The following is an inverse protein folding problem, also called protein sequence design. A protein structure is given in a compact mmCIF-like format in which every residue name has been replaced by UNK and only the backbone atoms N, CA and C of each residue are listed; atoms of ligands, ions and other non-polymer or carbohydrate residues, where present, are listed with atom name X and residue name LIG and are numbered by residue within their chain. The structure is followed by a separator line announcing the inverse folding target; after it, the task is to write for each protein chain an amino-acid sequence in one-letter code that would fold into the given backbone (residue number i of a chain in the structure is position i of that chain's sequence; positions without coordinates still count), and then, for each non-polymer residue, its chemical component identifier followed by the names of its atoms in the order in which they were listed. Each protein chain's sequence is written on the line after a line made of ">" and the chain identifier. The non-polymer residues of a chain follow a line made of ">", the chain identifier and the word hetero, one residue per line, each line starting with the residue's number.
data_IF_041364378268
#
_entry.id   IF_041364378268
#
_cell.length_a   1.000
_cell.length_b   1.000
_cell.length_c   1.000
_cell.angle_alpha   90.00
_cell.angle_beta   90.00
_cell.angle_gamma   90.00
#
_symmetry.space_group_name_H-M   'P 1'
#
loop_
_entity.id
_entity.type
_entity.pdbx_description
1 polymer ?
#
# COMPACT_ATOMS: atom_id res chain seq x y z
N UNK A 1 -15.55 -54.64 44.60
CA UNK A 1 -15.35 -54.89 43.44
C UNK A 1 -15.67 -53.36 42.58
N UNK A 2 -14.94 -52.28 42.57
CA UNK A 2 -14.84 -51.01 42.10
C UNK A 2 -15.11 -51.16 40.66
N UNK A 3 -16.25 -50.34 39.82
CA UNK A 3 -16.29 -50.44 38.69
C UNK A 3 -15.90 -49.11 38.46
N UNK A 4 -14.68 -48.91 37.59
CA UNK A 4 -14.31 -47.66 37.07
C UNK A 4 -15.37 -47.21 35.75
N UNK A 5 -15.93 -46.43 36.01
CA UNK A 5 -16.86 -45.64 34.43
C UNK A 5 -15.43 -44.76 33.73
N UNK A 6 -15.18 -45.33 32.79
CA UNK A 6 -14.18 -44.28 31.76
C UNK A 6 -15.68 -43.30 31.47
N UNK A 7 -15.29 -41.85 31.61
CA UNK A 7 -16.18 -41.53 30.88
C UNK A 7 -15.26 -40.71 29.41
N UNK A 8 -15.83 -41.35 28.23
CA UNK A 8 -15.25 -40.74 26.69
C UNK A 8 -15.90 -39.18 27.20
N UNK A 9 -14.21 -38.44 27.10
CA UNK A 9 -14.46 -36.77 26.92
C UNK A 9 -14.82 -36.57 25.46
N UNK A 10 -16.00 -36.43 25.06
CA UNK A 10 -16.68 -35.97 23.87
C UNK A 10 -16.50 -35.00 23.57
N UNK A 11 -15.66 -34.73 22.36
CA UNK A 11 -14.88 -33.39 22.12
C UNK A 11 -16.12 -32.46 21.15
N UNK A 12 -16.38 -31.69 22.36
CA UNK A 12 -18.03 -30.81 21.79
C UNK A 12 -16.70 -29.98 20.51
N UNK A 13 -17.29 -30.34 19.02
CA UNK A 13 -16.90 -29.68 17.81
C UNK A 13 -17.84 -28.73 17.85
N UNK A 14 -17.85 -27.33 18.39
CA UNK A 14 -18.57 -26.31 18.48
C UNK A 14 -17.88 -26.10 17.17
N UNK A 15 -18.59 -25.76 16.17
CA UNK A 15 -18.80 -25.53 14.68
C UNK A 15 -18.34 -23.32 14.83
N UNK A 16 -17.71 -23.07 14.94
CA UNK A 16 -17.76 -21.39 15.29
C UNK A 16 -18.02 -21.29 14.27
N UNK A 17 -18.90 -20.66 13.81
CA UNK A 17 -19.44 -20.01 13.12
C UNK A 17 -18.34 -18.97 11.99
N UNK A 18 -17.26 -19.16 11.34
CA UNK A 18 -16.26 -18.48 11.10
C UNK A 18 -16.75 -17.03 10.03
N UNK A 19 -16.02 -15.81 10.62
CA UNK A 19 -17.05 -14.57 9.94
C UNK A 19 -16.61 -14.77 8.51
N UNK A 20 -17.31 -14.17 7.88
CA UNK A 20 -16.91 -13.87 6.39
C UNK A 20 -15.89 -14.14 5.83
N UNK A 21 -14.59 -12.98 6.63
CA UNK A 21 -13.74 -12.79 6.20
C UNK A 21 -12.35 -14.13 6.26
N UNK A 22 -12.59 -14.61 7.29
CA UNK A 22 -12.00 -15.54 7.61
C UNK A 22 -12.11 -16.99 6.98
N UNK A 23 -13.91 -17.46 6.75
CA UNK A 23 -14.07 -18.61 5.75
C UNK A 23 -13.34 -18.31 4.43
N UNK A 24 -13.65 -16.88 3.94
CA UNK A 24 -12.69 -16.21 2.65
C UNK A 24 -11.37 -16.71 2.76
N UNK A 25 -10.45 -15.79 3.98
CA UNK A 25 -9.28 -16.27 3.99
C UNK A 25 -8.88 -18.00 3.85
N UNK A 26 -9.56 -18.88 4.30
CA UNK A 26 -9.67 -20.16 4.67
C UNK A 26 -9.30 -20.70 3.08
N UNK A 27 -10.51 -20.60 2.17
CA UNK A 27 -10.59 -20.61 1.20
C UNK A 27 -9.61 -20.30 0.16
N UNK A 28 -9.17 -19.07 0.17
CA UNK A 28 -7.66 -18.34 -0.64
C UNK A 28 -6.28 -19.32 -0.25
N UNK A 29 -6.42 -19.91 1.15
CA UNK A 29 -4.99 -20.89 1.65
C UNK A 29 -5.34 -21.78 1.11
N UNK A 30 -6.70 -22.32 0.84
CA UNK A 30 -6.68 -23.70 -0.08
C UNK A 30 -6.20 -23.82 -1.10
N UNK A 31 -6.29 -22.41 -2.01
CA UNK A 31 -6.38 -22.29 -3.11
C UNK A 31 -5.38 -21.12 -4.02
N UNK A 32 -3.82 -21.68 -3.10
CA UNK A 32 -2.85 -20.65 -3.46
C UNK A 32 -2.61 -20.11 -4.26
N UNK A 33 -2.56 -20.57 -5.93
CA UNK A 33 -2.94 -20.07 -7.13
C UNK A 33 -3.84 -19.27 -7.71
N UNK A 34 -5.31 -19.46 -7.21
CA UNK A 34 -6.34 -18.56 -7.84
C UNK A 34 -6.16 -17.40 -7.24
N UNK A 35 -5.64 -17.44 -5.64
CA UNK A 35 -5.55 -16.42 -4.50
C UNK A 35 -4.18 -15.39 -4.94
N UNK A 36 -3.37 -15.82 -5.93
CA UNK A 36 -2.40 -15.13 -6.72
C UNK A 36 -3.18 -14.45 -7.46
N UNK A 37 -3.75 -14.94 -8.39
CA UNK A 37 -4.41 -14.49 -9.93
C UNK A 37 -5.47 -13.23 -9.36
N UNK A 38 -5.99 -13.52 -8.11
CA UNK A 38 -6.90 -12.31 -7.43
C UNK A 38 -6.64 -11.01 -7.02
N UNK A 39 -5.47 -11.33 -6.40
CA UNK A 39 -4.27 -10.36 -5.73
C UNK A 39 -3.84 -9.55 -6.79
N UNK A 40 -2.97 -10.58 -8.09
CA UNK A 40 -2.32 -9.49 -8.69
C UNK A 40 -3.86 -8.81 -9.76
N UNK A 41 -4.83 -9.51 -10.02
CA UNK A 41 -5.95 -8.88 -10.27
C UNK A 41 -6.27 -7.56 -10.01
N UNK A 42 -6.55 -7.26 -9.09
CA UNK A 42 -6.88 -6.49 -8.23
C UNK A 42 -5.82 -5.79 -7.81
N UNK A 43 -4.58 -5.54 -7.85
CA UNK A 43 -3.34 -4.77 -7.47
C UNK A 43 -3.62 -4.13 -9.42
N UNK A 44 -3.58 -5.17 -10.37
CA UNK A 44 -3.74 -4.27 -11.59
C UNK A 44 -5.25 -3.52 -11.74
N UNK A 45 -6.33 -4.06 -11.50
CA UNK A 45 -7.22 -2.88 -11.44
C UNK A 45 -7.17 -1.69 -10.23
N UNK A 46 -6.55 -1.58 -9.34
CA UNK A 46 -6.28 -0.36 -8.93
C UNK A 46 -5.05 0.37 -9.24
N UNK A 47 -4.64 -0.27 -10.26
CA UNK A 47 -3.44 0.43 -11.04
C UNK A 47 -4.23 1.09 -11.98
N UNK A 48 -5.19 0.52 -12.63
CA UNK A 48 -5.86 0.61 -13.89
C UNK A 48 -6.77 2.28 -13.27
N UNK A 49 -7.60 1.94 -12.41
CA UNK A 49 -8.61 3.10 -11.83
C UNK A 49 -7.79 3.84 -11.51
N UNK A 50 -6.71 3.93 -11.05
CA UNK A 50 -5.85 5.41 -10.10
C UNK A 50 -5.51 5.86 -11.67
N UNK A 51 -5.09 5.51 -12.52
CA UNK A 51 -4.72 5.80 -13.53
C UNK A 51 -6.16 6.58 -14.70
N UNK A 52 -7.32 5.85 -14.43
CA UNK A 52 -8.50 6.61 -14.89
C UNK A 52 -8.98 7.95 -14.09
N UNK A 53 -8.99 7.87 -12.91
CA UNK A 53 -8.75 8.98 -12.14
C UNK A 53 -8.27 9.99 -12.22
N UNK A 54 -6.78 9.78 -12.53
CA UNK A 54 -5.95 10.92 -13.04
C UNK A 54 -6.88 11.18 -14.06
N UNK A 55 -7.01 11.15 -15.28
CA UNK A 55 -7.54 11.30 -16.48
C UNK A 55 -8.73 12.26 -15.99
N UNK A 56 -9.49 11.65 -15.22
CA UNK A 56 -10.48 12.70 -15.33
C UNK A 56 -10.09 13.61 -14.12
N UNK A 57 -9.28 14.16 -13.29
CA UNK A 57 -9.09 15.23 -12.56
C UNK A 57 -8.67 15.99 -13.57
N UNK A 58 -9.55 17.39 -13.12
CA UNK A 58 -8.94 19.11 -13.72
C UNK A 58 -7.61 19.26 -13.58
N UNK A 59 -6.45 18.46 -13.95
CA UNK A 59 -5.30 18.70 -13.85
C UNK A 59 -4.80 19.48 -15.43
N UNK A 60 -3.70 20.33 -15.27
CA UNK A 60 -3.36 20.97 -16.20
C UNK A 60 -2.45 19.98 -17.35
N UNK A 61 -2.64 20.10 -18.20
CA UNK A 61 -2.11 18.75 -19.39
C UNK A 61 -0.39 18.54 -18.94
N UNK A 62 0.11 19.38 -18.91
CA UNK A 62 1.57 18.66 -18.14
C UNK A 62 2.02 18.06 -16.59
N UNK A 63 0.96 18.13 -15.98
CA UNK A 63 0.87 17.32 -14.85
C UNK A 63 -0.11 16.21 -14.84
N UNK A 64 -0.76 15.92 -16.30
CA UNK A 64 -1.20 14.75 -16.37
C UNK A 64 0.08 13.61 -17.39
N UNK A 65 1.55 14.08 -16.88
CA UNK A 65 2.39 13.00 -18.03
C UNK A 65 2.57 12.40 -16.80
N UNK A 66 3.12 11.07 -16.22
CA UNK A 66 3.57 10.49 -15.69
C UNK A 66 4.59 10.67 -15.35
N UNK A 67 5.67 11.32 -15.77
CA UNK A 67 7.23 12.15 -15.82
C UNK A 67 6.52 12.78 -14.80
N UNK A 68 5.61 14.05 -14.33
CA UNK A 68 5.47 14.80 -13.16
C UNK A 68 4.68 14.13 -12.28
N UNK A 69 4.18 13.15 -12.91
CA UNK A 69 3.01 12.53 -11.69
C UNK A 69 2.82 11.53 -10.90
N UNK A 70 4.50 10.90 -11.10
CA UNK A 70 4.41 9.46 -10.99
C UNK A 70 4.61 9.93 -9.20
N UNK A 71 5.06 11.08 -8.59
CA UNK A 71 5.19 10.93 -6.83
C UNK A 71 3.55 10.79 -6.57
N UNK A 72 2.54 11.66 -7.14
CA UNK A 72 1.28 11.24 -6.81
C UNK A 72 0.15 10.31 -7.10
N UNK A 73 0.71 9.39 -8.44
CA UNK A 73 0.59 7.84 -8.51
C UNK A 73 0.91 7.08 -7.38
N UNK A 74 1.98 7.00 -7.48
CA UNK A 74 2.80 5.93 -6.59
C UNK A 74 2.47 6.13 -4.41
N UNK A 75 2.11 8.06 -4.90
CA UNK A 75 1.66 7.57 -3.19
C UNK A 75 -0.07 7.21 -3.62
N UNK A 76 -1.13 7.46 -4.22
CA UNK A 76 -1.97 7.13 -4.70
C UNK A 76 -2.38 5.93 -4.51
N UNK A 77 -1.11 4.93 -5.25
CA UNK A 77 -1.40 3.28 -5.14
C UNK A 77 -0.95 2.95 -3.85
N UNK A 78 0.22 3.24 -3.35
CA UNK A 78 0.70 3.34 -1.74
C UNK A 78 -0.78 3.08 -0.88
N UNK A 79 -1.69 4.17 -0.83
CA UNK A 79 -2.25 4.62 -0.39
C UNK A 79 -4.01 3.61 -0.50
N UNK A 80 -4.65 3.17 -1.56
CA UNK A 80 -5.22 2.26 -1.81
C UNK A 80 -4.86 0.69 -1.38
N UNK A 81 -3.27 0.71 -1.78
CA UNK A 81 -2.78 -0.91 -1.40
C UNK A 81 -3.42 -0.83 -0.06
N UNK A 82 -2.87 -0.56 0.92
CA UNK A 82 -2.46 -0.60 2.51
C UNK A 82 -3.83 -0.40 2.84
N UNK A 83 -5.33 -0.13 2.87
CA UNK A 83 -6.44 0.06 2.35
C UNK A 83 -7.00 -1.09 2.29
N UNK A 84 -6.17 -2.17 0.83
CA UNK A 84 -6.66 -3.14 0.44
C UNK A 84 -5.87 -3.70 1.61
N UNK A 85 -4.63 -4.63 1.61
CA UNK A 85 -3.93 -5.03 2.23
C UNK A 85 -4.71 -5.22 3.90
N UNK A 86 -5.50 -3.68 4.45
CA UNK A 86 -5.85 -4.01 5.59
C UNK A 86 -7.45 -4.40 5.64
N UNK A 87 -7.55 -4.78 4.19
CA UNK A 87 -8.68 -5.24 4.08
C UNK A 87 -8.83 -6.59 3.85
N UNK A 88 -8.11 -7.35 3.23
CA UNK A 88 -8.43 -8.21 2.22
C UNK A 88 -7.18 -9.53 2.51
N UNK A 89 -5.86 -8.58 2.53
CA UNK A 89 -4.88 -9.55 2.88
C UNK A 89 -4.15 -9.72 4.18
N UNK A 90 -4.57 -8.66 5.21
CA UNK A 90 -4.33 -9.60 6.60
C UNK A 90 -3.27 -10.62 6.82
N UNK A 91 -1.91 -10.38 6.14
CA UNK A 91 -0.77 -11.34 5.78
C UNK A 91 0.00 -11.05 6.83
N UNK A 92 -0.53 -10.23 8.02
CA UNK A 92 0.18 -10.00 9.42
C UNK A 92 -0.94 -9.87 10.33
N UNK A 93 -0.89 -10.85 11.23
CA UNK A 93 -1.42 -10.61 12.58
C UNK A 93 -0.91 -9.45 12.92
N UNK A 94 -0.24 -8.72 12.57
CA UNK A 94 0.42 -7.38 12.97
C UNK A 94 -0.53 -6.47 12.37
N UNK A 95 -1.86 -5.86 13.51
CA UNK A 95 -1.81 -4.83 13.51
C UNK A 95 -1.27 -3.63 13.01
N UNK A 96 -2.18 -3.15 11.85
CA UNK A 96 -1.70 -2.40 11.09
C UNK A 96 -1.27 -0.65 11.99
N UNK A 97 -0.24 -0.50 12.64
CA UNK A 97 0.02 0.45 13.41
C UNK A 97 0.07 1.97 12.62
N UNK A 98 -0.21 2.70 13.00
CA UNK A 98 -0.39 4.18 12.16
C UNK A 98 1.24 4.45 11.88
N UNK A 99 2.09 4.01 13.24
CA UNK A 99 3.40 4.13 13.02
C UNK A 99 3.91 3.49 11.37
N UNK A 100 3.93 2.18 10.93
CA UNK A 100 4.18 1.38 10.11
C UNK A 100 3.17 2.66 8.77
N UNK A 101 2.23 2.42 8.72
CA UNK A 101 1.62 3.45 7.50
C UNK A 101 2.45 4.92 7.30
N UNK A 102 2.76 5.61 8.50
CA UNK A 102 3.61 6.55 8.36
C UNK A 102 5.23 6.03 8.03
N UNK A 103 5.67 5.24 8.22
CA UNK A 103 7.13 4.62 7.70
C UNK A 103 7.43 3.90 6.60
N UNK A 104 6.29 3.98 5.74
CA UNK A 104 5.98 3.57 3.99
C UNK A 104 6.09 4.73 3.60
N UNK A 105 5.06 6.00 3.93
CA UNK A 105 5.21 7.28 2.98
C UNK A 105 6.49 8.08 3.50
N UNK A 106 6.83 7.98 4.73
CA UNK A 106 8.43 8.54 4.69
C UNK A 106 9.34 7.75 3.77
N UNK A 107 9.57 6.63 3.49
CA UNK A 107 10.66 5.85 3.40
C UNK A 107 10.36 5.69 1.71
N UNK A 108 9.32 6.14 0.92
CA UNK A 108 8.89 5.90 0.01
C UNK A 108 9.42 7.53 -0.99
N UNK A 109 8.70 8.20 0.26
CA UNK A 109 9.12 9.54 -0.08
C UNK A 109 10.38 10.21 -0.07
N UNK A 110 11.18 9.55 0.84
CA UNK A 110 12.71 10.05 0.85
C UNK A 110 13.13 9.32 -0.06
N UNK A 111 12.88 8.24 -0.50
CA UNK A 111 13.92 7.58 -1.57
C UNK A 111 13.85 7.84 -2.71
N UNK A 112 12.08 7.90 -3.28
CA UNK A 112 11.75 7.92 -4.61
C UNK A 112 12.32 9.90 -5.07
N UNK A 113 12.20 10.56 -3.50
CA UNK A 113 12.77 11.85 -4.20
C UNK A 113 14.15 11.96 -4.30
N UNK A 114 15.01 11.32 -4.01
CA UNK A 114 16.54 11.53 -4.44
C UNK A 114 16.42 10.76 -5.35
N UNK A 115 16.01 9.09 -5.75
CA UNK A 115 15.78 8.54 -7.10
C UNK A 115 15.75 9.52 -8.48
N UNK A 116 14.26 9.93 -8.14
CA UNK A 116 13.57 10.38 -9.00
C UNK A 116 14.51 11.77 -9.38
N UNK A 117 15.11 13.07 -8.91
CA UNK A 117 15.71 13.59 -8.75
C UNK A 117 17.09 13.72 -9.21
N UNK A 118 18.19 12.74 -8.90
CA UNK A 118 19.18 12.45 -9.78
C UNK A 118 19.13 11.52 -10.98
N UNK A 119 18.89 10.66 -10.70
CA UNK A 119 19.04 9.10 -11.65
C UNK A 119 17.84 9.56 -13.00
N UNK A 120 16.72 9.87 -12.32
CA UNK A 120 15.48 8.96 -13.03
C UNK A 120 15.55 7.58 -13.21
N UNK A 121 14.42 6.90 -13.57
CA UNK A 121 14.27 5.23 -13.58
C UNK A 121 14.77 5.40 -15.75
N UNK A 122 15.76 5.71 -15.84
CA UNK A 122 15.86 5.64 -17.23
C UNK A 122 17.01 4.84 -17.41
N UNK A 123 17.08 3.71 -18.33
CA UNK A 123 18.24 2.93 -18.51
C UNK A 123 19.13 3.58 -19.77
N UNK A 124 20.21 3.36 -19.56
CA UNK A 124 21.21 3.94 -20.74
C UNK A 124 20.91 4.01 -22.03
N UNK A 125 20.45 2.58 -22.16
CA UNK A 125 19.94 2.54 -24.17
C UNK A 125 18.63 2.47 -24.06
N UNK A 126 17.40 2.91 -23.55
CA UNK A 126 15.87 2.72 -23.60
C UNK A 126 15.54 3.90 -23.20
N UNK A 127 14.43 4.59 -23.92
CA UNK A 127 13.94 5.93 -24.05
C UNK A 127 13.15 5.51 -22.62
N UNK A 128 13.41 6.13 -21.48
CA UNK A 128 13.38 5.96 -20.16
C UNK A 128 11.97 5.85 -19.28
N UNK A 129 11.63 5.77 -18.71
CA UNK A 129 10.10 5.17 -18.23
C UNK A 129 10.06 5.93 -17.31
N UNK A 130 11.13 6.95 -16.87
CA UNK A 130 11.05 8.21 -16.06
C UNK A 130 12.28 8.98 -16.31
N UNK A 131 12.28 9.98 -16.63
CA UNK A 131 13.64 10.89 -17.33
C UNK A 131 13.95 10.91 -15.48
N UNK A 132 15.65 11.71 -15.23
CA UNK A 132 15.56 12.17 -13.96
C UNK A 132 14.59 13.89 -14.62
N UNK A 133 14.32 14.35 -13.03
CA UNK A 133 13.58 15.75 -12.71
C UNK A 133 14.43 16.55 -13.16
N UNK A 134 15.82 16.43 -13.10
CA UNK A 134 16.50 17.35 -13.39
C UNK A 134 16.84 17.90 -15.10
N UNK A 135 16.40 16.56 -15.83
CA UNK A 135 16.38 16.47 -17.34
C UNK A 135 14.67 16.82 -17.71
N UNK A 136 13.78 17.10 -17.03
CA UNK A 136 12.71 17.72 -17.54
C UNK A 136 12.67 19.21 -17.51
N UNK A 137 11.56 19.97 -18.00
CA UNK A 137 10.99 21.29 -18.02
C UNK A 137 10.85 21.78 -16.57
N UNK A 138 11.81 22.76 -16.17
CA UNK A 138 11.98 23.48 -14.53
C UNK A 138 11.13 24.49 -14.57
N UNK A 139 9.94 24.54 -15.58
CA UNK A 139 8.57 25.39 -15.49
C UNK A 139 7.71 24.44 -14.42
N UNK A 140 7.99 22.87 -14.36
CA UNK A 140 6.85 21.62 -14.04
C UNK A 140 7.59 21.03 -12.95
N UNK A 141 8.64 21.15 -12.87
CA UNK A 141 9.59 20.02 -11.94
C UNK A 141 9.21 20.53 -10.47
N UNK A 142 8.16 21.75 -10.00
CA UNK A 142 8.26 21.71 -8.69
C UNK A 142 6.82 21.22 -7.86
N UNK A 143 6.10 20.56 -8.93
CA UNK A 143 5.12 19.93 -8.61
C UNK A 143 5.26 18.61 -8.59
N UNK A 144 6.45 17.46 -8.47
CA UNK A 144 6.66 16.72 -8.31
C UNK A 144 7.42 16.27 -6.80
N UNK A 145 8.56 17.41 -7.37
CA UNK A 145 9.15 17.50 -5.67
C UNK A 145 8.18 18.17 -4.64
N UNK A 146 6.93 19.19 -4.54
CA UNK A 146 5.89 19.40 -3.43
C UNK A 146 5.60 18.46 -3.45
N UNK A 147 5.14 17.79 -4.22
CA UNK A 147 4.65 15.96 -4.13
C UNK A 147 5.02 15.17 -3.35
N UNK A 148 6.26 15.01 -3.67
CA UNK A 148 7.34 13.77 -2.77
C UNK A 148 7.09 14.51 -0.91
N UNK A 149 7.53 16.31 -1.16
CA UNK A 149 7.38 16.71 0.29
C UNK A 149 6.14 16.82 1.13
N UNK A 150 5.16 16.86 0.28
CA UNK A 150 3.80 16.74 1.10
C UNK A 150 3.88 15.57 1.78
N UNK A 151 3.70 14.39 0.77
CA UNK A 151 3.47 13.34 1.45
C UNK A 151 4.61 12.71 2.39
N UNK A 152 5.71 13.27 2.64
CA UNK A 152 6.39 12.36 3.32
C UNK A 152 6.15 13.61 4.98
N UNK A 153 6.01 14.62 4.45
CA UNK A 153 5.22 15.60 5.99
C UNK A 153 4.54 15.06 6.36
N UNK A 154 3.45 14.45 5.87
CA UNK A 154 2.39 13.59 6.22
C UNK A 154 2.50 12.43 7.08
N UNK A 155 3.38 11.75 6.77
CA UNK A 155 4.13 10.18 7.22
C UNK A 155 4.57 11.00 8.32
N UNK A 156 5.45 12.55 8.17
CA UNK A 156 6.22 12.34 9.35
C UNK A 156 5.60 12.96 10.78
N UNK A 157 4.07 13.83 10.48
CA UNK A 157 3.07 14.50 11.44
C UNK A 157 2.41 13.09 11.53
N UNK A 158 1.97 12.14 11.08
CA UNK A 158 1.36 10.62 11.65
C UNK A 158 2.03 9.98 12.55
N UNK A 159 3.62 9.87 12.63
CA UNK A 159 4.66 9.96 13.25
C UNK A 159 4.91 10.28 14.52
N UNK A 160 4.72 11.63 14.52
CA UNK A 160 5.16 12.47 15.46
C UNK A 160 3.68 12.50 16.83
N UNK A 161 2.31 12.35 15.70
CA UNK A 161 1.50 12.15 16.61
C UNK A 161 1.00 10.72 17.18
N UNK A 162 1.40 10.01 16.43
CA UNK A 162 1.15 8.37 17.46
C UNK A 162 2.07 8.12 18.76
N UNK A 163 3.71 9.30 18.31
CA UNK A 163 4.46 8.84 19.62
C UNK A 163 3.81 9.27 20.39
N UNK A 164 2.88 11.02 20.73
CA UNK A 164 2.67 11.91 21.33
C UNK A 164 1.54 11.02 21.73
N UNK A 165 0.89 10.44 21.68
CA UNK A 165 -0.52 9.41 21.98
C UNK A 165 -0.21 8.61 23.10
N UNK A 166 1.03 7.67 22.55
CA UNK A 166 1.82 6.80 23.22
C UNK A 166 2.48 7.41 24.56
N UNK A 167 2.92 8.51 24.49
CA UNK A 167 3.54 9.27 25.82
C UNK A 167 2.52 9.28 26.35
N UNK A 168 1.27 9.95 26.31
CA UNK A 168 0.22 10.31 26.58
C UNK A 168 -0.18 9.27 27.55
N UNK A 169 -0.15 7.88 26.99
CA UNK A 169 -1.05 7.05 27.75
C UNK A 169 0.05 6.24 28.99
#
# INVERSE_FOLDING_TARGET
>A
MKKTVKMNKRNSNTKKNLSRKESFQHWLDSHKIIGFFLVLGLILGIGLGINFSFKSLPLPSPYRDINYSFPLYANLFCLVYRIFDYWFLDLSRLRMTLTRFAGLFIYLNSIGLVVHLFLGVSGKNSKGILPSLLSLDYRYIWFPIVTYMLFFFLGLVILILVKHLEKKK
#
